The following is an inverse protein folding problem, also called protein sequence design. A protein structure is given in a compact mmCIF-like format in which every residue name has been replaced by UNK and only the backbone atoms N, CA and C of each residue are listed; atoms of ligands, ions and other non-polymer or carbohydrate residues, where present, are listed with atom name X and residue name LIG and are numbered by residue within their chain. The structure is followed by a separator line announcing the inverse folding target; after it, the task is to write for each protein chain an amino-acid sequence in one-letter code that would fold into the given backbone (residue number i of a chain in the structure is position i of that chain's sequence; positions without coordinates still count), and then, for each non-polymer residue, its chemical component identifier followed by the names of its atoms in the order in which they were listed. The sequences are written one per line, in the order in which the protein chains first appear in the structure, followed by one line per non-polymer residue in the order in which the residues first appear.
data_IF_327557411878
#
_entry.id   IF_327557411878
#
_cell.length_a   1.000
_cell.length_b   1.000
_cell.length_c   1.000
_cell.angle_alpha   90.00
_cell.angle_beta   90.00
_cell.angle_gamma   90.00
#
_symmetry.space_group_name_H-M   'P 1'
#
loop_
_entity.id
_entity.type
_entity.pdbx_description
1 polymer ?
#
# COMPACT_ATOMS: atom_id res chain seq x y z
N UNK A 1 -0.22 38.31 -58.34
CA UNK A 1 0.91 37.50 -58.33
C UNK A 1 1.51 38.07 -57.16
N UNK A 2 1.60 37.22 -56.19
CA UNK A 2 2.61 37.90 -54.76
C UNK A 2 2.58 36.88 -54.17
N UNK A 3 4.08 36.47 -54.02
CA UNK A 3 5.18 35.31 -54.22
C UNK A 3 5.83 35.17 -52.72
N UNK A 4 6.03 36.33 -52.56
CA UNK A 4 7.51 36.90 -51.64
C UNK A 4 7.72 36.73 -50.34
N UNK A 5 6.17 36.87 -49.33
CA UNK A 5 6.15 36.30 -48.10
C UNK A 5 6.51 35.79 -47.24
N UNK A 6 6.51 34.29 -47.56
CA UNK A 6 6.54 32.75 -47.08
C UNK A 6 7.79 32.08 -46.85
N UNK A 7 8.96 33.13 -47.00
CA UNK A 7 10.30 32.49 -46.37
C UNK A 7 11.05 32.66 -45.60
N UNK A 8 10.30 34.00 -44.45
CA UNK A 8 10.72 34.61 -43.54
C UNK A 8 10.43 33.92 -42.09
N UNK A 9 9.58 33.09 -42.06
CA UNK A 9 8.68 32.03 -40.96
C UNK A 9 9.09 30.85 -40.36
N UNK A 10 9.81 30.26 -41.59
CA UNK A 10 10.32 29.11 -41.43
C UNK A 10 11.87 29.12 -40.38
N UNK A 11 12.47 29.71 -40.12
CA UNK A 11 13.40 30.02 -39.36
C UNK A 11 13.62 30.10 -37.79
N UNK A 12 12.59 30.24 -37.73
CA UNK A 12 12.08 30.88 -35.81
C UNK A 12 11.58 29.31 -34.93
N UNK A 13 10.99 27.82 -36.08
CA UNK A 13 10.54 26.88 -35.48
C UNK A 13 11.65 26.27 -34.77
N UNK A 14 12.89 26.37 -35.89
CA UNK A 14 13.94 25.24 -34.97
C UNK A 14 14.55 25.86 -34.05
N UNK A 15 14.53 27.11 -33.75
CA UNK A 15 15.28 27.58 -32.16
C UNK A 15 14.85 27.10 -30.68
N UNK A 16 13.20 26.89 -30.97
CA UNK A 16 12.37 26.50 -29.93
C UNK A 16 12.70 25.12 -29.56
N UNK A 17 12.83 23.99 -30.15
CA UNK A 17 12.92 22.26 -30.21
C UNK A 17 14.12 22.53 -29.52
N UNK A 18 15.68 23.04 -30.11
CA UNK A 18 16.45 22.78 -29.26
C UNK A 18 16.62 22.63 -27.71
N UNK A 19 15.83 24.12 -27.38
CA UNK A 19 16.41 24.15 -25.66
C UNK A 19 15.55 22.99 -24.70
N UNK A 20 14.49 22.35 -25.57
CA UNK A 20 13.50 21.38 -24.19
C UNK A 20 14.78 20.32 -24.18
N UNK A 21 15.47 19.67 -25.34
CA UNK A 21 15.90 18.51 -25.21
C UNK A 21 17.46 18.76 -24.62
N UNK A 22 18.01 19.86 -24.63
CA UNK A 22 19.79 19.82 -24.03
C UNK A 22 19.77 19.52 -23.42
N UNK A 23 18.81 19.39 -21.61
CA UNK A 23 19.31 18.57 -20.64
C UNK A 23 19.36 17.22 -21.03
N UNK A 24 18.46 16.73 -21.66
CA UNK A 24 18.57 15.13 -22.32
C UNK A 24 19.87 14.30 -22.88
N UNK A 25 20.10 15.55 -24.23
CA UNK A 25 21.42 15.06 -24.52
C UNK A 25 22.81 15.35 -23.82
N UNK A 26 22.54 16.35 -22.80
CA UNK A 26 23.74 16.69 -21.56
C UNK A 26 23.86 15.43 -20.40
N UNK A 27 22.94 15.17 -20.23
CA UNK A 27 22.96 13.69 -19.53
C UNK A 27 23.42 12.43 -20.54
N UNK A 28 23.11 12.35 -21.81
CA UNK A 28 23.28 11.09 -22.51
C UNK A 28 24.88 11.14 -22.70
N UNK A 29 25.27 12.68 -22.77
CA UNK A 29 26.99 12.90 -23.50
C UNK A 29 27.89 12.48 -21.86
N UNK A 30 27.07 12.70 -20.84
CA UNK A 30 28.06 12.14 -19.60
C UNK A 30 27.68 10.86 -19.78
N UNK A 31 26.71 10.27 -19.49
CA UNK A 31 27.00 8.85 -19.85
C UNK A 31 27.58 8.01 -20.76
N UNK A 32 27.88 8.71 -21.99
CA UNK A 32 28.95 8.35 -22.83
C UNK A 32 30.15 8.72 -22.44
N UNK A 33 30.54 9.49 -21.88
CA UNK A 33 31.48 10.19 -21.93
C UNK A 33 32.61 9.02 -20.63
N UNK A 34 31.40 8.76 -19.16
CA UNK A 34 31.67 7.88 -18.55
C UNK A 34 32.40 6.44 -18.92
N UNK A 35 31.86 6.18 -19.88
CA UNK A 35 31.79 4.98 -20.97
C UNK A 35 33.05 4.54 -21.27
N UNK A 36 33.44 5.81 -22.35
CA UNK A 36 34.54 6.14 -22.74
C UNK A 36 35.96 6.07 -21.97
N UNK A 37 35.74 6.82 -20.81
CA UNK A 37 36.92 7.17 -19.66
C UNK A 37 36.71 5.43 -19.25
N UNK A 38 36.26 5.16 -19.08
CA UNK A 38 36.16 3.34 -18.71
C UNK A 38 36.44 2.38 -19.55
N UNK A 39 36.44 2.84 -20.90
CA UNK A 39 37.34 1.87 -21.78
C UNK A 39 38.65 1.61 -22.03
N UNK A 40 39.22 3.17 -21.20
CA UNK A 40 40.80 3.16 -21.56
C UNK A 40 41.20 3.23 -19.93
N UNK A 41 40.27 3.02 -18.93
CA UNK A 41 40.93 2.65 -17.62
C UNK A 41 40.37 1.10 -17.01
N UNK A 42 40.66 0.32 -17.64
CA UNK A 42 39.95 -1.37 -17.09
C UNK A 42 39.94 -1.54 -15.73
N UNK A 43 41.17 -0.90 -15.01
CA UNK A 43 41.81 -1.21 -13.64
C UNK A 43 40.88 -0.84 -12.73
N UNK A 44 39.87 0.17 -12.79
CA UNK A 44 38.71 0.22 -11.62
C UNK A 44 38.04 -1.23 -11.81
N UNK A 45 38.15 -1.83 -11.07
CA UNK A 45 36.92 -2.60 -10.86
C UNK A 45 35.46 -2.90 -10.36
N UNK A 46 35.32 -2.34 -11.73
CA UNK A 46 33.80 -2.05 -12.08
C UNK A 46 32.64 -3.33 -12.10
N UNK A 47 32.39 -3.47 -10.95
CA UNK A 47 31.07 -4.31 -11.14
C UNK A 47 30.26 -4.72 -12.03
N UNK A 48 30.33 -6.24 -12.89
CA UNK A 48 29.44 -6.23 -13.60
C UNK A 48 27.86 -5.78 -13.38
N UNK A 49 27.25 -5.67 -12.49
CA UNK A 49 26.28 -5.02 -12.09
C UNK A 49 26.29 -3.58 -12.60
N UNK A 50 26.74 -2.95 -12.43
CA UNK A 50 26.80 -1.00 -12.96
C UNK A 50 27.14 -0.99 -14.03
N UNK A 51 27.63 -1.80 -14.91
CA UNK A 51 27.72 -1.93 -16.56
C UNK A 51 26.11 -1.89 -16.78
N UNK A 52 25.81 -3.26 -16.67
CA UNK A 52 24.05 -3.40 -16.72
C UNK A 52 23.33 -2.03 -15.98
N UNK A 53 23.53 -2.00 -15.29
CA UNK A 53 22.84 -0.79 -14.41
C UNK A 53 22.62 0.75 -15.58
N UNK A 54 23.92 0.94 -15.94
CA UNK A 54 24.25 2.15 -16.90
C UNK A 54 23.17 2.06 -18.39
N UNK A 55 23.57 0.32 -18.82
CA UNK A 55 22.77 -0.20 -20.26
C UNK A 55 21.55 0.17 -19.81
N UNK A 56 20.88 -0.35 -18.94
CA UNK A 56 19.40 0.43 -18.53
C UNK A 56 18.97 1.59 -18.68
N UNK A 57 19.56 2.34 -17.82
CA UNK A 57 19.07 3.89 -17.85
C UNK A 57 18.96 4.58 -18.52
N UNK A 58 20.51 4.05 -19.61
CA UNK A 58 20.56 4.72 -20.89
C UNK A 58 19.34 4.38 -22.18
N UNK A 59 18.95 2.89 -22.02
CA UNK A 59 17.79 2.42 -22.78
C UNK A 59 16.45 2.80 -22.28
N UNK A 60 16.27 3.64 -20.95
CA UNK A 60 15.29 3.96 -20.52
C UNK A 60 15.19 5.36 -20.95
N UNK A 61 16.13 5.83 -20.54
CA UNK A 61 16.48 7.62 -21.44
C UNK A 61 16.17 8.07 -22.56
N UNK A 62 16.58 7.22 -23.68
CA UNK A 62 16.89 6.83 -24.98
C UNK A 62 15.17 6.44 -25.80
N UNK A 63 14.39 5.82 -24.95
CA UNK A 63 12.88 5.37 -25.07
C UNK A 63 11.94 7.28 -24.82
N UNK A 64 11.47 7.54 -26.28
CA UNK A 64 10.92 8.70 -26.33
C UNK A 64 9.62 8.81 -25.87
N UNK A 65 9.61 9.17 -24.32
CA UNK A 65 8.12 9.07 -23.67
C UNK A 65 7.63 7.82 -23.38
N UNK A 66 8.05 7.36 -22.13
CA UNK A 66 6.91 6.36 -21.67
C UNK A 66 5.53 6.76 -21.24
N UNK A 67 5.18 7.52 -22.35
CA UNK A 67 3.65 8.17 -22.52
C UNK A 67 2.91 7.00 -22.93
N UNK A 68 2.89 6.25 -23.92
CA UNK A 68 2.37 5.26 -24.32
C UNK A 68 2.08 3.70 -23.19
N UNK A 69 3.19 3.67 -21.74
CA UNK A 69 2.80 3.30 -20.60
C UNK A 69 1.64 3.68 -19.52
N UNK A 70 1.27 5.18 -19.73
CA UNK A 70 0.27 5.54 -18.75
C UNK A 70 -1.00 5.51 -19.00
N UNK A 71 -1.71 4.98 -20.35
CA UNK A 71 -3.12 4.32 -20.18
C UNK A 71 -2.50 2.87 -19.54
N UNK A 72 -1.97 2.35 -19.90
CA UNK A 72 -1.65 0.80 -19.12
C UNK A 72 -1.73 0.87 -17.42
N UNK A 73 -1.38 1.77 -16.94
CA UNK A 73 -1.59 2.20 -15.57
C UNK A 73 -2.27 2.51 -15.09
N UNK A 74 -3.55 3.48 -16.01
CA UNK A 74 -5.11 3.96 -15.87
C UNK A 74 -5.69 2.42 -15.53
N UNK A 75 -5.59 1.70 -16.55
CA UNK A 75 -6.18 0.40 -16.61
C UNK A 75 -6.05 -0.43 -15.23
N UNK A 76 -5.07 -0.53 -15.22
CA UNK A 76 -4.62 -1.30 -13.62
C UNK A 76 -5.36 -0.53 -12.67
N UNK A 77 -5.42 0.47 -12.49
CA UNK A 77 -6.23 1.30 -11.19
C UNK A 77 -7.58 1.14 -11.76
N UNK A 78 -8.21 1.17 -12.90
CA UNK A 78 -9.77 0.78 -12.87
C UNK A 78 -9.86 -0.24 -12.62
N UNK A 79 -9.67 -1.72 -12.71
CA UNK A 79 -9.47 -2.75 -12.56
C UNK A 79 -9.29 -3.27 -10.72
N UNK A 80 -8.31 -1.96 -10.72
CA UNK A 80 -8.40 -2.73 -8.35
C UNK A 80 -9.43 -1.85 -8.42
N UNK A 81 -10.71 -1.00 -8.77
CA UNK A 81 -11.65 -0.38 -8.02
C UNK A 81 -12.87 -1.01 -8.91
N UNK A 82 -12.82 -1.45 -9.53
CA UNK A 82 -13.51 -2.21 -10.21
C UNK A 82 -14.14 -4.13 -8.88
N UNK A 83 -12.90 -4.87 -9.39
CA UNK A 83 -12.63 -5.78 -7.79
C UNK A 83 -12.81 -5.56 -6.40
N UNK A 84 -13.06 -3.78 -5.98
CA UNK A 84 -13.60 -3.67 -4.47
C UNK A 84 -14.85 -3.28 -4.68
N UNK A 85 -15.84 -2.58 -5.55
CA UNK A 85 -17.36 -2.82 -5.49
C UNK A 85 -17.84 -4.18 -5.78
N UNK A 86 -17.07 -5.30 -6.24
CA UNK A 86 -17.43 -6.85 -6.09
C UNK A 86 -16.92 -6.98 -4.44
N UNK A 87 -15.80 -6.93 -4.09
CA UNK A 87 -15.99 -7.30 -2.73
C UNK A 87 -16.56 -6.33 -1.50
N UNK A 88 -17.09 -5.14 -1.74
CA UNK A 88 -17.73 -4.25 -0.68
C UNK A 88 -19.25 -5.22 -1.01
N UNK A 89 -20.03 -5.26 -2.31
CA UNK A 89 -21.06 -5.85 -2.71
C UNK A 89 -21.33 -6.71 -1.76
N UNK A 90 -19.99 -8.10 -1.56
CA UNK A 90 -20.31 -9.45 -1.14
C UNK A 90 -20.23 -9.25 0.32
N UNK A 91 -19.54 -8.26 1.29
CA UNK A 91 -19.66 -7.81 2.67
C UNK A 91 -20.69 -7.18 3.05
N UNK A 92 -21.42 -6.50 2.03
CA UNK A 92 -22.83 -5.68 2.32
C UNK A 92 -24.13 -6.96 2.47
N UNK A 93 -23.88 -7.79 1.46
CA UNK A 93 -25.34 -8.99 1.17
C UNK A 93 -24.88 -9.88 2.35
N UNK A 94 -23.66 -9.90 2.97
CA UNK A 94 -23.13 -10.68 4.25
C UNK A 94 -23.64 -10.37 5.61
N UNK A 95 -23.26 -8.80 5.84
CA UNK A 95 -24.25 -7.84 6.97
C UNK A 95 -25.30 -7.60 7.06
N UNK A 96 -26.06 -7.26 5.63
CA UNK A 96 -27.52 -7.39 6.04
C UNK A 96 -28.27 -8.93 6.17
N UNK A 97 -27.33 -9.77 5.74
CA UNK A 97 -28.43 -11.43 6.03
C UNK A 97 -27.74 -11.50 7.84
N UNK A 98 -26.71 -10.88 8.14
CA UNK A 98 -26.26 -11.17 9.22
C UNK A 98 -27.50 -10.25 10.31
N UNK A 99 -27.97 -9.14 10.09
CA UNK A 99 -28.66 -7.77 10.31
C UNK A 99 -30.11 -8.62 10.70
N UNK A 100 -30.31 -9.31 9.53
CA UNK A 100 -31.92 -9.69 9.42
C UNK A 100 -32.31 -10.68 10.43
N UNK A 101 -31.36 -11.31 11.00
CA UNK A 101 -30.89 -12.33 11.99
C UNK A 101 -31.10 -12.08 13.46
N UNK A 102 -30.63 -10.78 13.13
CA UNK A 102 -30.40 -10.31 15.08
C UNK A 102 -30.74 -8.73 15.03
N UNK A 103 -31.80 -8.09 14.82
CA UNK A 103 -32.04 -6.37 14.75
C UNK A 103 -32.91 -6.39 16.32
N UNK A 104 -32.72 -7.38 17.00
CA UNK A 104 -32.73 -7.04 18.79
C UNK A 104 -31.51 -7.49 19.44
N UNK A 105 -30.38 -7.48 18.64
CA UNK A 105 -29.06 -7.92 19.27
C UNK A 105 -28.67 -6.81 20.69
N UNK A 106 -29.60 -7.20 21.79
CA UNK A 106 -28.86 -6.63 23.22
C UNK A 106 -27.09 -6.21 22.81
N UNK A 107 -26.70 -5.06 22.97
CA UNK A 107 -25.22 -4.74 22.89
C UNK A 107 -25.08 -5.68 23.97
N UNK A 108 -24.01 -6.54 23.57
CA UNK A 108 -23.55 -7.80 24.70
C UNK A 108 -22.45 -7.15 25.92
N UNK A 109 -23.31 -6.97 26.92
CA UNK A 109 -22.38 -6.14 28.32
C UNK A 109 -21.37 -6.75 28.81
N UNK A 110 -20.57 -7.02 27.67
CA UNK A 110 -19.20 -8.01 27.84
C UNK A 110 -18.64 -7.61 26.78
N UNK A 111 -18.51 -6.00 26.36
CA UNK A 111 -17.78 -5.31 25.52
C UNK A 111 -16.13 -5.13 26.23
N UNK A 112 -15.22 -5.79 25.51
CA UNK A 112 -13.68 -5.41 26.56
C UNK A 112 -13.68 -3.80 26.45
N UNK A 113 -13.29 -3.17 27.60
CA UNK A 113 -12.69 -1.73 27.85
C UNK A 113 -12.04 -0.82 26.85
N UNK A 114 -11.51 -2.01 26.15
CA UNK A 114 -10.40 -1.80 24.69
C UNK A 114 -11.58 -1.43 23.51
N UNK A 115 -12.55 -1.87 23.26
CA UNK A 115 -13.22 -1.80 21.79
C UNK A 115 -14.30 -0.68 22.57
N UNK A 116 -14.66 -0.59 24.01
CA UNK A 116 -15.30 0.69 24.39
C UNK A 116 -14.55 2.20 24.15
N UNK A 117 -13.07 2.21 23.87
CA UNK A 117 -12.51 3.39 23.85
C UNK A 117 -12.74 3.25 22.65
N UNK A 118 -12.76 2.52 21.75
CA UNK A 118 -12.67 2.64 20.03
C UNK A 118 -14.25 3.08 19.89
N UNK A 119 -15.11 2.84 20.28
CA UNK A 119 -16.72 3.20 20.18
C UNK A 119 -17.02 4.74 20.42
N UNK A 120 -16.42 4.75 21.55
CA UNK A 120 -16.36 6.08 21.99
C UNK A 120 -15.59 7.34 21.14
N UNK A 121 -14.79 6.91 20.94
CA UNK A 121 -13.68 7.75 19.83
C UNK A 121 -14.60 8.28 18.45
N UNK A 122 -15.00 6.70 18.01
CA UNK A 122 -15.87 7.01 16.87
C UNK A 122 -17.23 7.37 16.92
N UNK A 123 -17.65 7.43 17.98
CA UNK A 123 -18.97 8.86 18.01
C UNK A 123 -18.36 10.24 17.82
N UNK A 124 -16.87 10.82 18.25
CA UNK A 124 -16.52 12.10 17.50
C UNK A 124 -15.83 12.14 16.34
N UNK A 125 -14.82 11.30 16.22
CA UNK A 125 -14.35 11.47 14.53
C UNK A 125 -14.44 9.52 13.98
N UNK A 126 -14.99 9.29 13.62
CA UNK A 126 -15.01 7.58 12.76
C UNK A 126 -13.55 7.31 12.60
N UNK A 127 -12.65 8.65 11.91
CA UNK A 127 -11.47 8.55 11.43
C UNK A 127 -9.97 7.81 12.39
N UNK A 128 -10.21 8.97 13.07
CA UNK A 128 -9.58 8.79 14.32
C UNK A 128 -9.58 7.51 15.25
N UNK A 129 -10.88 6.91 15.54
CA UNK A 129 -11.00 5.75 16.15
C UNK A 129 -10.74 4.27 15.06
N UNK A 130 -10.62 4.92 13.83
CA UNK A 130 -10.03 3.30 12.82
C UNK A 130 -8.59 3.60 12.71
N UNK A 131 -7.70 4.90 12.98
CA UNK A 131 -6.40 4.79 13.29
C UNK A 131 -6.06 3.99 14.76
N UNK A 132 -7.01 4.29 15.61
CA UNK A 132 -6.88 4.06 17.05
C UNK A 132 -6.88 2.45 16.93
N UNK A 133 -7.49 2.14 16.61
CA UNK A 133 -8.62 0.51 16.35
C UNK A 133 -6.98 -0.13 15.55
N UNK A 134 -6.49 0.48 14.33
CA UNK A 134 -5.53 -0.02 13.68
C UNK A 134 -4.15 -0.40 14.78
N UNK A 135 -3.91 1.01 15.66
CA UNK A 135 -2.47 0.61 16.64
C UNK A 135 -3.31 -0.47 17.81
N UNK A 136 -4.46 -0.61 18.08
CA UNK A 136 -4.68 -1.47 19.28
C UNK A 136 -4.40 -2.85 18.36
N UNK A 137 -4.85 -3.18 17.63
CA UNK A 137 -4.61 -4.51 16.55
C UNK A 137 -3.04 -4.68 16.21
N UNK A 138 -2.24 -3.79 16.00
CA UNK A 138 -0.71 -3.78 15.82
C UNK A 138 -0.38 -4.04 17.44
N UNK A 139 -0.49 -3.40 18.29
CA UNK A 139 -0.25 -3.95 19.76
C UNK A 139 -0.17 -4.98 20.49
N UNK A 140 -1.53 -5.58 20.17
CA UNK A 140 -2.17 -7.12 20.50
C UNK A 140 -1.47 -7.89 19.81
N UNK A 141 -1.11 -8.09 18.40
CA UNK A 141 -0.30 -9.05 17.86
C UNK A 141 1.30 -9.04 18.62
N UNK A 142 1.75 -8.16 18.52
CA UNK A 142 3.11 -8.18 19.38
C UNK A 142 2.84 -8.57 20.81
N UNK A 143 2.45 -8.17 20.94
CA UNK A 143 2.20 -8.51 22.88
C UNK A 143 2.25 -10.21 22.83
N UNK A 144 1.12 -10.64 22.02
CA UNK A 144 0.91 -12.01 21.48
C UNK A 144 2.19 -13.14 21.57
N UNK A 145 2.67 -12.49 20.50
CA UNK A 145 3.92 -12.54 19.65
C UNK A 145 5.00 -13.25 20.81
N UNK A 146 4.86 -11.48 21.75
CA UNK A 146 6.44 -11.26 22.84
C UNK A 146 5.93 -12.29 23.99
N UNK A 147 4.46 -12.85 24.21
CA UNK A 147 4.23 -13.61 25.86
C UNK A 147 3.74 -15.14 24.81
N UNK A 148 4.08 -15.64 23.99
CA UNK A 148 4.51 -17.08 23.35
C UNK A 148 6.27 -16.70 22.96
N UNK A 149 6.93 -15.75 23.80
CA UNK A 149 8.60 -16.01 22.70
C UNK A 149 8.92 -16.21 21.73
N UNK A 150 8.32 -15.69 20.77
CA UNK A 150 8.31 -15.99 19.27
C UNK A 150 9.14 -14.20 19.42
N UNK A 151 10.14 -15.33 19.58
CA UNK A 151 11.85 -14.02 19.21
C UNK A 151 11.75 -13.57 17.84
N UNK A 152 10.65 -12.72 16.78
CA UNK A 152 10.37 -11.95 16.03
C UNK A 152 12.33 -11.17 15.44
N UNK A 153 12.86 -10.81 16.55
CA UNK A 153 14.23 -10.16 16.31
C UNK A 153 15.61 -11.28 15.29
N UNK A 154 14.66 -11.08 14.19
CA UNK A 154 15.79 -11.84 12.90
C UNK A 154 17.30 -11.22 12.79
N UNK A 155 17.99 -11.42 13.65
CA UNK A 155 19.67 -11.43 12.64
C UNK A 155 20.08 -10.25 12.64
N UNK A 156 20.06 -9.43 13.08
CA UNK A 156 20.37 -7.90 12.78
C UNK A 156 20.48 -6.64 13.64
N UNK A 157 21.78 -5.70 13.50
CA UNK A 157 21.69 -4.85 14.75
C UNK A 157 20.68 -3.52 14.40
N UNK A 158 19.86 -3.59 14.16
CA UNK A 158 18.48 -3.06 14.01
C UNK A 158 17.11 -3.90 14.26
N UNK A 159 16.75 -3.62 15.04
CA UNK A 159 15.61 -3.94 16.10
C UNK A 159 14.26 -3.79 15.46
N UNK A 160 14.08 -4.49 14.45
CA UNK A 160 12.73 -3.90 13.44
C UNK A 160 11.54 -5.04 13.82
N UNK A 161 10.57 -4.51 14.37
CA UNK A 161 9.57 -5.72 14.20
C UNK A 161 8.95 -5.87 13.27
N UNK A 162 8.89 -6.97 12.29
CA UNK A 162 8.29 -7.62 11.40
C UNK A 162 6.90 -6.83 10.90
N UNK A 163 6.37 -6.53 9.75
CA UNK A 163 4.86 -5.48 9.40
C UNK A 163 4.04 -6.66 10.36
N UNK A 164 3.16 -5.85 10.57
CA UNK A 164 2.11 -6.88 10.88
C UNK A 164 1.50 -7.95 10.35
N UNK A 165 1.26 -8.00 9.00
CA UNK A 165 0.90 -8.58 8.21
C UNK A 165 1.74 -10.16 8.49
N UNK A 166 3.25 -10.01 8.45
CA UNK A 166 3.91 -11.00 8.54
C UNK A 166 4.07 -11.75 10.18
N UNK A 167 3.89 -10.44 10.61
CA UNK A 167 3.62 -11.39 12.47
C UNK A 167 2.27 -12.13 12.80
N UNK A 168 1.06 -11.51 12.08
CA UNK A 168 0.38 -12.44 12.22
C UNK A 168 0.40 -13.53 11.70
N UNK A 169 0.61 -13.81 10.32
CA UNK A 169 1.55 -14.99 9.34
C UNK A 169 2.02 -15.89 10.31
N UNK A 170 3.27 -15.32 10.72
CA UNK A 170 4.05 -15.99 12.29
C UNK A 170 3.12 -16.82 13.51
N UNK A 171 1.91 -15.59 13.57
CA UNK A 171 1.44 -16.47 15.03
C UNK A 171 0.31 -17.45 14.19
N UNK A 172 -0.18 -17.45 13.30
CA UNK A 172 -0.81 -18.80 12.36
C UNK A 172 -0.32 -19.60 12.52
N UNK A 173 0.70 -19.92 11.89
CA UNK A 173 2.18 -21.25 12.00
C UNK A 173 2.44 -21.67 12.95
N UNK A 174 2.46 -20.72 13.75
CA UNK A 174 2.62 -21.10 15.36
C UNK A 174 1.50 -21.77 16.50
N UNK A 175 0.10 -21.39 16.06
CA UNK A 175 -1.42 -21.35 16.34
C UNK A 175 -1.57 -20.80 17.41
N UNK A 176 -1.04 -19.31 17.30
CA UNK A 176 -1.57 -18.57 17.86
C UNK A 176 -3.10 -17.87 17.65
N UNK A 177 -2.91 -17.57 16.46
CA UNK A 177 -4.12 -16.82 15.42
C UNK A 177 -4.41 -18.02 14.69
N UNK A 178 -6.45 -18.00 14.70
CA UNK A 178 -7.13 -18.52 13.74
C UNK A 178 -6.54 -17.85 12.08
N UNK A 179 -6.73 -19.57 11.28
CA UNK A 179 -5.97 -18.78 9.66
C UNK A 179 -7.06 -17.74 9.11
N UNK A 180 -8.31 -17.48 9.58
CA UNK A 180 -9.06 -16.39 9.14
C UNK A 180 -8.51 -14.66 9.72
N UNK A 181 -7.86 -15.02 10.30
CA UNK A 181 -7.06 -13.36 10.94
C UNK A 181 -6.63 -12.42 9.75
N UNK A 182 -5.86 -13.29 8.98
CA UNK A 182 -4.57 -12.67 7.89
C UNK A 182 -5.52 -12.17 7.02
N UNK A 183 -6.70 -12.94 6.72
CA UNK A 183 -7.31 -12.23 5.81
C UNK A 183 -8.13 -11.07 6.05
N UNK A 184 -9.30 -10.87 7.28
CA UNK A 184 -9.92 -10.08 8.07
C UNK A 184 -8.88 -8.94 7.82
N UNK A 185 -7.76 -9.03 8.58
CA UNK A 185 -6.48 -8.16 8.87
C UNK A 185 -5.85 -7.32 7.19
N UNK A 186 -6.03 -8.02 6.01
CA UNK A 186 -5.79 -7.59 4.99
C UNK A 186 -6.96 -6.44 4.55
N UNK A 187 -8.36 -7.10 4.76
CA UNK A 187 -9.45 -6.45 4.36
C UNK A 187 -9.49 -5.26 5.24
N UNK A 188 -9.53 -5.33 6.20
CA UNK A 188 -9.16 -3.87 7.44
C UNK A 188 -8.42 -3.00 7.07
N UNK A 189 -7.12 -3.53 6.39
CA UNK A 189 -5.77 -2.40 6.35
C UNK A 189 -6.12 -2.20 4.98
N UNK A 190 -6.74 -2.66 4.10
CA UNK A 190 -6.68 -2.38 2.72
C UNK A 190 -7.97 -1.40 2.93
N UNK A 191 -8.89 -1.52 3.29
CA UNK A 191 -9.71 -0.25 3.55
C UNK A 191 -9.24 0.57 4.72
N UNK A 192 -8.47 0.61 5.59
CA UNK A 192 -8.08 1.78 6.44
C UNK A 192 -7.07 2.40 4.95
N UNK A 193 -6.26 2.03 4.53
CA UNK A 193 -5.48 2.66 3.44
C UNK A 193 -6.14 3.49 2.73
N UNK A 194 -7.15 2.97 2.26
CA UNK A 194 -8.08 4.17 1.27
C UNK A 194 -8.69 5.55 2.12
N UNK A 195 -9.61 5.17 3.49
CA UNK A 195 -9.80 6.29 4.38
C UNK A 195 -8.59 6.93 4.26
N UNK A 196 -7.19 6.61 4.75
CA UNK A 196 -6.28 7.53 4.88
C UNK A 196 -5.63 8.46 3.77
N UNK A 197 -5.87 7.81 2.64
CA UNK A 197 -5.05 8.12 1.68
C UNK A 197 -6.36 8.83 0.36
N UNK A 198 -7.31 8.80 0.90
CA UNK A 198 -8.45 9.62 -0.23
C UNK A 198 -9.18 10.58 0.62
N UNK A 199 -8.31 11.71 0.42
CA UNK A 199 -8.99 12.76 0.94
C UNK A 199 -10.35 13.46 0.90
N UNK A 200 -10.44 13.12 -0.51
CA UNK A 200 -12.37 13.72 -1.80
C UNK A 200 -13.08 12.18 -1.54
N UNK A 201 -12.88 11.04 -1.15
CA UNK A 201 -13.88 10.00 -0.90
C UNK A 201 -14.33 10.62 1.00
N UNK A 202 -15.59 10.72 0.20
CA UNK A 202 -16.69 10.46 1.28
C UNK A 202 -17.21 9.12 1.47
N UNK A 203 -16.35 8.72 2.31
CA UNK A 203 -16.78 7.36 2.78
C UNK A 203 -18.33 7.89 3.89
N UNK A 204 -19.13 6.94 3.61
CA UNK A 204 -20.32 7.15 4.24
C UNK A 204 -20.11 6.59 5.74
N UNK A 205 -21.07 7.12 6.44
CA UNK A 205 -20.79 6.56 8.20
C UNK A 205 -21.07 5.39 8.68
N UNK A 206 -21.71 4.71 7.23
CA UNK A 206 -22.30 2.96 7.73
C UNK A 206 -21.31 2.17 7.50
N UNK A 207 -20.51 2.58 6.21
CA UNK A 207 -19.04 2.36 5.74
C UNK A 207 -17.73 2.14 7.44
N UNK A 208 -18.03 3.22 7.64
CA UNK A 208 -17.14 3.32 8.60
C UNK A 208 -17.37 2.55 9.87
N UNK A 209 -18.50 2.83 10.19
CA UNK A 209 -18.89 1.57 11.53
C UNK A 209 -18.68 0.14 11.01
N UNK A 210 -19.44 -0.68 9.91
CA UNK A 210 -18.67 -1.32 9.28
C UNK A 210 -17.43 -1.55 9.46
N UNK A 211 -16.57 -0.78 9.42
CA UNK A 211 -15.04 -1.30 9.56
C UNK A 211 -14.51 -0.73 10.64
N UNK A 212 -15.29 -0.41 11.49
CA UNK A 212 -15.11 -0.19 13.18
C UNK A 212 -15.33 -1.68 13.87
N UNK A 213 -16.52 -2.25 13.68
CA UNK A 213 -16.91 -3.49 13.66
C UNK A 213 -16.10 -4.54 13.45
N UNK A 214 -15.75 -4.43 12.15
CA UNK A 214 -14.93 -5.57 10.94
C UNK A 214 -13.42 -5.68 12.07
N UNK A 215 -12.84 -4.26 12.25
CA UNK A 215 -11.16 -4.28 13.33
C UNK A 215 -11.98 -4.60 14.99
N UNK A 216 -12.79 -4.27 15.14
CA UNK A 216 -13.44 -4.74 16.50
C UNK A 216 -13.41 -6.43 16.67
N UNK A 217 -14.29 -7.19 15.39
CA UNK A 217 -14.06 -8.43 16.09
C UNK A 217 -12.98 -9.09 15.56
N UNK A 218 -11.84 -8.49 14.78
CA UNK A 218 -10.88 -8.96 14.46
C UNK A 218 -10.01 -8.47 16.08
N UNK A 219 -10.08 -7.49 16.45
CA UNK A 219 -8.75 -7.49 17.84
C UNK A 219 -9.67 -8.58 18.96
N UNK A 220 -10.77 -8.90 19.27
CA UNK A 220 -11.69 -9.95 19.71
C UNK A 220 -10.70 -11.15 19.67
N UNK A 221 -10.85 -11.65 17.86
CA UNK A 221 -10.46 -12.96 17.51
C UNK A 221 -8.22 -13.17 17.49
N UNK A 222 -7.78 -11.77 17.80
CA UNK A 222 -6.56 -11.87 18.02
C UNK A 222 -6.13 -11.56 19.39
N UNK A 223 -7.29 -11.20 20.53
CA UNK A 223 -7.09 -10.97 22.04
C UNK A 223 -7.58 -12.19 22.39
N UNK A 224 -8.20 -12.98 21.89
CA UNK A 224 -9.02 -14.64 22.22
C UNK A 224 -7.63 -15.66 22.51
N UNK A 225 -7.79 -15.77 24.32
CA UNK A 225 -6.78 -16.45 24.25
C UNK A 225 -6.91 -17.83 24.01
N UNK A 226 -5.79 -18.42 23.37
CA UNK A 226 -5.83 -19.62 22.84
C UNK A 226 -6.95 -20.36 23.37
N UNK A 227 -7.50 -21.43 22.37
CA UNK A 227 -8.34 -22.62 22.91
C UNK A 227 -7.81 -23.67 23.38
N UNK A 228 -7.42 -23.54 24.82
CA UNK A 228 -7.16 -25.09 25.14
C UNK A 228 -6.67 -25.89 24.37
N UNK A 229 -6.49 -26.65 23.21
CA UNK A 229 -6.33 -27.54 22.35
C UNK A 229 -5.61 -29.03 23.45
N UNK A 230 -6.70 -29.12 24.29
CA UNK A 230 -6.47 -30.35 25.27
C UNK A 230 -6.72 -31.67 24.39
N UNK A 231 -6.01 -31.56 23.33
CA UNK A 231 -5.99 -33.35 23.20
C UNK A 231 -4.93 -34.03 23.19
#
# INVERSE_FOLDING_TARGET
MDKTTDSAHKGKRHKLWFKRDWKKALVIILCLMLIAIHSIWPHLAFDSINIWLGLTAIGLFLLPRLDFLFPYMKRIKKFKAWELELELSGLESNVEKAEVENSEAEIPQNISPEVEEVLREAARDPRAALLLLSSKIETTVRMRLEEAQLDLRSGGLILRFPPTNKAIETGIEKGLFPPTALSAYRDFQGIRNKIAHNYTFQVDNATILSLISLGSELLKLLSAKKPDTTG
#
